data_IF_460493581744
#
_entry.id   IF_460493581744
#
_cell.length_a   1.000
_cell.length_b   1.000
_cell.length_c   1.000
_cell.angle_alpha   90.00
_cell.angle_beta   90.00
_cell.angle_gamma   90.00
#
_symmetry.space_group_name_H-M   'P 1'
#
loop_
_entity.id
_entity.type
_entity.pdbx_description
1 polymer ?
#
# COMPACT_ATOMS: atom_id res chain seq x y z
N UNK A 1 4.06 -4.20 -2.66
CA UNK A 1 4.31 -3.01 -2.93
C UNK A 1 4.58 -2.17 -1.73
N UNK A 2 4.09 -1.91 -1.07
CA UNK A 2 3.86 -0.84 0.54
C UNK A 2 5.25 -1.36 1.47
N UNK A 3 5.82 -2.61 1.81
CA UNK A 3 6.82 -2.90 2.24
C UNK A 3 8.10 -2.23 1.51
N UNK A 4 7.83 -2.51 0.42
CA UNK A 4 9.32 -1.84 -0.29
C UNK A 4 9.59 -0.60 -0.68
N UNK A 5 8.40 0.14 -0.83
CA UNK A 5 8.01 2.02 -0.71
C UNK A 5 8.82 2.24 0.53
N UNK A 6 8.57 1.40 1.57
CA UNK A 6 8.88 1.63 3.13
C UNK A 6 10.37 1.24 3.68
N UNK A 7 10.93 0.69 2.80
CA UNK A 7 12.33 -0.32 2.73
C UNK A 7 12.98 1.07 1.87
N UNK A 8 12.37 1.48 1.24
CA UNK A 8 13.49 2.93 -0.42
C UNK A 8 14.04 3.53 0.74
N UNK A 9 15.52 3.65 0.06
CA UNK A 9 16.20 4.86 0.45
C UNK A 9 17.25 5.05 -1.16
N UNK A 10 16.56 6.78 -0.38
CA UNK A 10 16.61 7.73 -2.26
C UNK A 10 18.24 8.08 -1.36
N UNK A 11 19.08 8.83 -2.02
CA UNK A 11 20.34 9.07 -2.19
C UNK A 11 20.19 10.70 -1.97
N UNK A 12 20.82 11.14 -0.46
CA UNK A 12 20.57 12.89 0.01
C UNK A 12 20.95 13.94 -1.09
N UNK A 13 20.14 14.39 -0.98
CA UNK A 13 19.41 15.53 -2.03
C UNK A 13 19.89 17.27 -1.04
N UNK A 14 20.78 17.68 -1.51
CA UNK A 14 20.93 19.17 -0.89
C UNK A 14 20.79 20.25 -2.21
N UNK A 15 20.25 21.01 -2.09
CA UNK A 15 20.09 22.29 -2.31
C UNK A 15 21.10 23.56 -2.11
N UNK A 16 22.40 24.06 -2.73
CA UNK A 16 22.59 25.07 -2.60
C UNK A 16 22.42 26.69 -3.62
N UNK A 17 22.19 27.41 -3.13
CA UNK A 17 22.22 28.39 -3.50
C UNK A 17 23.69 29.19 -3.50
N UNK A 18 24.42 29.44 -4.75
CA UNK A 18 25.75 30.17 -4.97
C UNK A 18 25.37 31.33 -5.03
N UNK A 19 26.16 32.24 -3.98
CA UNK A 19 25.98 33.32 -3.93
C UNK A 19 27.82 33.58 -5.11
N UNK A 20 27.49 33.67 -5.99
CA UNK A 20 28.78 33.16 -7.20
C UNK A 20 28.22 34.28 -8.21
N UNK A 21 28.52 35.44 -8.34
CA UNK A 21 28.31 36.85 -9.10
C UNK A 21 27.91 36.05 -10.98
N UNK A 22 26.54 35.86 -11.11
CA UNK A 22 26.33 35.25 -12.49
C UNK A 22 24.98 35.25 -12.19
N UNK A 23 24.20 36.07 -13.04
CA UNK A 23 22.72 37.02 -12.59
C UNK A 23 21.89 35.87 -12.80
N UNK A 24 21.67 34.22 -12.88
CA UNK A 24 20.99 33.41 -13.57
C UNK A 24 20.61 32.88 -11.68
N UNK A 25 19.81 33.32 -10.74
CA UNK A 25 19.59 32.44 -9.52
C UNK A 25 18.97 31.13 -9.14
N UNK A 26 19.48 30.05 -10.46
CA UNK A 26 19.19 28.90 -10.17
C UNK A 26 19.84 27.85 -9.52
N UNK A 27 19.41 27.27 -8.57
CA UNK A 27 19.29 26.22 -7.32
C UNK A 27 20.08 25.24 -7.96
N UNK A 28 21.51 24.87 -7.79
CA UNK A 28 22.49 24.33 -8.17
C UNK A 28 21.70 22.79 -7.16
N UNK A 29 21.64 21.65 -7.67
CA UNK A 29 21.13 20.18 -6.65
C UNK A 29 22.07 19.49 -6.70
N UNK A 30 22.75 19.18 -5.24
CA UNK A 30 23.94 18.57 -5.40
C UNK A 30 23.63 16.78 -4.50
N UNK A 31 23.74 16.05 -4.94
CA UNK A 31 23.38 14.29 -4.81
C UNK A 31 24.58 13.90 -4.25
N UNK A 32 24.55 13.71 -2.90
CA UNK A 32 25.57 13.30 -1.65
C UNK A 32 25.81 11.26 -1.91
N UNK A 33 26.63 11.16 -2.57
CA UNK A 33 26.28 9.57 -3.05
C UNK A 33 26.68 8.39 -2.05
N UNK A 34 26.95 9.28 -0.55
CA UNK A 34 27.46 8.12 0.48
C UNK A 34 26.45 8.07 1.58
N UNK A 35 25.47 8.99 1.12
CA UNK A 35 24.27 9.13 2.72
C UNK A 35 22.86 9.19 1.67
N UNK A 36 22.01 8.30 2.01
CA UNK A 36 20.35 7.94 1.80
C UNK A 36 19.52 8.46 3.12
N UNK A 37 18.43 9.11 2.53
CA UNK A 37 17.23 9.19 3.21
C UNK A 37 16.18 8.53 3.14
N UNK A 38 15.37 7.85 3.88
CA UNK A 38 14.05 7.15 3.70
C UNK A 38 12.81 8.03 3.25
N UNK A 39 12.38 7.19 2.17
CA UNK A 39 11.20 7.74 1.56
C UNK A 39 10.13 7.29 2.64
N UNK A 40 9.45 9.37 3.00
CA UNK A 40 8.42 9.56 3.37
C UNK A 40 7.18 9.01 3.10
N UNK A 41 6.36 7.75 3.89
CA UNK A 41 5.40 7.36 3.81
C UNK A 41 4.16 8.03 4.83
N UNK A 42 3.44 9.19 4.53
CA UNK A 42 2.48 9.98 5.90
C UNK A 42 1.08 8.62 5.96
N UNK A 43 0.91 7.93 4.91
CA UNK A 43 -0.51 7.46 4.24
C UNK A 43 -0.23 5.66 3.94
N UNK A 44 -0.17 4.84 4.58
CA UNK A 44 -0.03 3.51 4.22
C UNK A 44 -1.85 3.00 4.19
N UNK A 45 -1.57 2.26 2.60
CA UNK A 45 -2.75 1.80 2.23
C UNK A 45 -2.59 -0.12 2.09
N UNK A 46 -3.56 -1.14 2.93
CA UNK A 46 -3.45 -2.18 2.72
C UNK A 46 -4.97 -2.84 1.72
N UNK A 47 -4.26 -3.41 0.54
CA UNK A 47 -5.40 -3.86 -0.31
C UNK A 47 -5.92 -5.74 0.64
N UNK A 48 -7.08 -5.90 0.49
CA UNK A 48 -7.62 -7.37 1.47
C UNK A 48 -8.76 -7.54 0.06
N UNK A 49 -8.27 -8.64 -0.42
CA UNK A 49 -8.92 -9.31 -1.36
C UNK A 49 -9.96 -10.51 -0.81
N UNK A 50 -11.02 -10.27 -1.57
CA UNK A 50 -12.05 -11.04 -1.44
C UNK A 50 -13.06 -11.63 -2.83
N UNK A 51 -13.40 -12.78 -2.98
CA UNK A 51 -14.57 -13.74 -3.83
C UNK A 51 -15.91 -14.46 -3.27
N UNK A 52 -17.03 -13.83 -3.72
CA UNK A 52 -18.04 -15.26 -3.64
C UNK A 52 -17.73 -16.52 -4.68
N UNK A 53 -17.94 -17.37 -3.76
CA UNK A 53 -18.22 -18.49 -4.38
C UNK A 53 -19.58 -18.85 -3.80
N UNK A 54 -20.22 -19.62 -4.66
CA UNK A 54 -21.83 -19.94 -4.10
C UNK A 54 -22.75 -19.61 -3.25
N UNK A 55 -21.84 -17.68 -3.30
CA UNK A 55 -23.18 -17.27 -2.03
C UNK A 55 -22.15 -16.90 -0.24
N UNK A 56 -21.09 -17.65 -0.59
CA UNK A 56 -19.88 -17.70 0.54
C UNK A 56 -18.82 -16.32 0.35
N UNK A 57 -18.84 -15.69 1.09
CA UNK A 57 -17.54 -14.60 0.65
C UNK A 57 -16.44 -15.37 1.42
N UNK A 58 -15.42 -15.43 0.97
CA UNK A 58 -14.02 -16.10 1.11
C UNK A 58 -12.99 -14.53 1.21
N UNK A 59 -11.92 -14.51 2.24
CA UNK A 59 -10.97 -14.42 2.33
C UNK A 59 -9.87 -14.24 1.79
N UNK A 60 -9.42 -13.74 1.00
CA UNK A 60 -7.56 -14.05 0.84
C UNK A 60 -7.81 -15.29 0.06
N UNK A 61 -8.50 -15.40 -1.02
CA UNK A 61 -8.98 -16.90 -2.08
C UNK A 61 -7.75 -17.01 -2.33
N UNK A 62 -7.62 -18.71 -2.58
CA UNK A 62 -6.07 -19.43 -3.34
C UNK A 62 -6.67 -19.46 -4.53
N UNK A 63 -5.38 -19.88 -4.96
CA UNK A 63 -5.86 -20.07 -7.01
C UNK A 63 -6.97 -20.87 -7.44
N UNK A 64 -7.13 -22.20 -6.09
CA UNK A 64 -7.51 -23.01 -6.55
C UNK A 64 -9.60 -22.34 -6.15
N UNK A 65 -9.28 -21.59 -5.18
CA UNK A 65 -10.63 -20.97 -5.09
C UNK A 65 -11.10 -19.84 -6.23
N UNK A 66 -9.98 -18.91 -6.57
CA UNK A 66 -10.15 -18.03 -7.59
C UNK A 66 -10.68 -18.51 -8.88
N UNK A 67 -10.33 -19.36 -9.32
CA UNK A 67 -10.90 -20.32 -10.85
C UNK A 67 -12.55 -20.48 -10.12
N UNK A 68 -13.18 -20.57 -9.18
CA UNK A 68 -14.54 -20.82 -9.18
C UNK A 68 -15.34 -20.00 -8.45
N UNK A 69 -14.75 -18.59 -8.25
CA UNK A 69 -15.28 -17.58 -7.98
C UNK A 69 -16.56 -16.64 -9.31
N UNK A 70 -17.76 -16.71 -8.55
CA UNK A 70 -18.50 -15.94 -9.35
C UNK A 70 -18.14 -14.61 -9.41
N UNK A 71 -17.49 -13.75 -8.45
CA UNK A 71 -16.89 -12.71 -8.78
C UNK A 71 -15.51 -12.44 -7.46
N UNK A 72 -14.79 -11.24 -7.62
CA UNK A 72 -13.62 -11.14 -6.72
C UNK A 72 -13.80 -9.28 -6.82
N UNK A 73 -13.19 -8.87 -5.48
CA UNK A 73 -12.80 -7.30 -5.67
C UNK A 73 -11.83 -7.65 -4.08
N UNK A 74 -11.20 -6.24 -4.45
CA UNK A 74 -10.25 -6.05 -3.66
C UNK A 74 -10.77 -4.47 -2.64
N UNK A 75 -10.59 -4.75 -1.45
CA UNK A 75 -11.01 -3.31 -0.58
C UNK A 75 -9.30 -2.86 -0.19
N UNK A 76 -9.60 -1.64 0.05
CA UNK A 76 -8.27 -0.55 0.29
C UNK A 76 -8.68 0.12 1.31
N UNK A 77 -7.85 -0.52 2.60
CA UNK A 77 -8.11 0.27 3.69
C UNK A 77 -6.62 1.09 4.16
N UNK A 78 -6.59 2.12 4.84
CA UNK A 78 -5.69 2.64 5.42
C UNK A 78 -5.96 1.97 7.31
N UNK A 79 -4.29 2.46 7.47
CA UNK A 79 -3.78 1.88 8.75
C UNK A 79 -4.79 1.99 9.95
N UNK A 80 -5.35 3.02 10.29
CA UNK A 80 -6.71 3.11 10.84
C UNK A 80 -7.57 2.85 10.34
N UNK A 81 -7.94 1.72 9.49
CA UNK A 81 -8.85 0.96 8.78
C UNK A 81 -10.02 1.79 8.27
N UNK A 82 -9.92 3.53 7.87
CA UNK A 82 -10.62 3.86 7.10
C UNK A 82 -10.94 3.09 5.71
N UNK A 83 -11.64 3.13 5.43
CA UNK A 83 -11.92 3.03 3.53
C UNK A 83 -11.58 3.69 2.46
N UNK A 84 -10.68 3.12 1.69
CA UNK A 84 -10.33 3.95 0.58
C UNK A 84 -10.39 3.41 -0.87
N UNK A 85 -10.92 2.75 -0.89
CA UNK A 85 -11.35 2.50 -2.30
C UNK A 85 -11.65 1.14 -2.61
N UNK A 86 -12.71 0.79 -3.35
CA UNK A 86 -13.01 -0.66 -3.77
C UNK A 86 -12.41 -0.53 -5.45
N UNK A 87 -11.99 -2.00 -5.42
CA UNK A 87 -11.85 -2.81 -7.00
C UNK A 87 -12.56 -3.51 -7.35
N UNK A 88 -13.09 -3.78 -8.54
CA UNK A 88 -14.06 -4.82 -8.95
C UNK A 88 -13.64 -4.71 -10.65
N UNK A 89 -13.05 -6.02 -10.36
CA UNK A 89 -12.63 -5.79 -12.04
C UNK A 89 -13.86 -6.51 -12.97
N UNK A 90 -14.57 -7.46 -12.28
CA UNK A 90 -15.73 -7.91 -12.99
C UNK A 90 -16.50 -8.94 -12.12
N UNK A 91 -17.40 -9.82 -12.95
CA UNK A 91 -17.96 -11.16 -12.51
C UNK A 91 -19.48 -10.31 -12.27
N UNK A 92 -20.16 -11.61 -11.52
CA UNK A 92 -21.51 -11.27 -10.74
C UNK A 92 -21.66 -9.59 -9.95
N UNK A 93 -22.72 -8.98 -9.89
CA UNK A 93 -22.92 -8.10 -8.98
C UNK A 93 -22.68 -8.09 -7.32
N UNK A 94 -21.69 -7.15 -7.15
CA UNK A 94 -21.90 -7.19 -5.63
C UNK A 94 -22.93 -6.05 -4.74
N UNK A 95 -23.72 -6.89 -3.91
CA UNK A 95 -24.45 -6.00 -3.17
C UNK A 95 -24.41 -5.47 -1.94
N UNK A 96 -24.78 -4.65 -1.48
CA UNK A 96 -24.75 -4.18 -0.27
C UNK A 96 -24.27 -4.72 0.80
N UNK A 97 -25.30 -5.91 1.10
CA UNK A 97 -24.85 -6.48 2.30
C UNK A 97 -22.99 -7.31 2.27
N UNK A 98 -23.20 -7.74 1.21
CA UNK A 98 -21.91 -8.33 0.74
C UNK A 98 -20.95 -7.44 0.88
N UNK A 99 -20.75 -6.14 0.50
CA UNK A 99 -19.34 -5.24 0.68
C UNK A 99 -19.87 -4.76 2.04
N UNK A 100 -20.49 -4.56 2.98
CA UNK A 100 -20.16 -4.28 4.53
C UNK A 100 -19.88 -5.52 5.11
N UNK A 101 -20.15 -6.21 4.93
CA UNK A 101 -19.54 -7.56 5.70
C UNK A 101 -18.01 -7.95 5.60
N UNK A 102 -17.62 -8.03 4.05
CA UNK A 102 -16.75 -7.45 4.03
C UNK A 102 -15.82 -6.45 4.54
N UNK A 103 -16.00 -5.29 4.43
CA UNK A 103 -15.62 -4.17 5.32
C UNK A 103 -15.35 -4.55 6.51
N UNK A 104 -16.23 -5.31 7.03
CA UNK A 104 -16.18 -5.68 8.56
C UNK A 104 -14.85 -6.66 9.16
N UNK A 105 -15.07 -7.65 7.61
CA UNK A 105 -13.88 -8.70 7.87
C UNK A 105 -12.48 -8.40 7.78
N UNK A 106 -12.89 -7.05 6.67
CA UNK A 106 -11.07 -6.27 6.31
C UNK A 106 -10.59 -5.50 7.05
N UNK A 107 -11.63 -4.24 8.43
CA UNK A 107 -11.07 -4.22 9.56
C UNK A 107 -10.68 -5.09 10.36
N UNK A 108 -11.06 -6.15 10.77
CA UNK A 108 -10.99 -7.43 11.60
C UNK A 108 -9.39 -8.00 11.07
N UNK A 109 -9.45 -7.83 9.56
CA UNK A 109 -7.95 -8.50 9.63
C UNK A 109 -6.90 -8.01 9.62
N UNK A 110 -6.94 -6.18 9.55
CA UNK A 110 -6.03 -5.33 9.33
C UNK A 110 -4.86 -5.33 10.43
N UNK A 111 -5.01 -5.22 11.57
CA UNK A 111 -3.97 -5.39 12.63
C UNK A 111 -2.93 -6.50 12.53
N UNK A 112 -3.29 -7.62 11.94
CA UNK A 112 -2.33 -8.38 11.45
C UNK A 112 -1.09 -7.74 10.36
N UNK A 113 -2.02 -7.30 9.21
CA UNK A 113 -1.33 -6.73 8.07
C UNK A 113 -0.42 -5.51 8.47
N UNK A 114 -1.01 -4.72 9.23
CA UNK A 114 0.03 -3.99 9.74
C UNK A 114 1.55 -4.41 10.28
N UNK A 115 1.10 -5.53 11.26
CA UNK A 115 1.46 -5.93 12.53
C UNK A 115 3.26 -6.55 11.09
N UNK A 116 2.63 -7.13 10.32
CA UNK A 116 3.50 -8.00 9.42
C UNK A 116 4.33 -6.88 8.76
N UNK A 117 3.66 -6.06 8.16
CA UNK A 117 4.27 -4.52 7.64
C UNK A 117 5.66 -3.90 8.32
N UNK A 118 5.32 -3.93 9.28
CA UNK A 118 5.74 -3.31 10.29
C UNK A 118 7.24 -4.36 11.05
N UNK A 119 6.98 -5.50 11.00
CA UNK A 119 7.94 -6.86 11.29
C UNK A 119 9.14 -6.53 10.32
N UNK A 120 8.74 -6.44 9.03
CA UNK A 120 9.87 -6.70 8.27
C UNK A 120 11.10 -5.52 7.86
N UNK A 121 10.31 -4.36 8.62
CA UNK A 121 11.35 -3.36 8.79
C UNK A 121 12.60 -3.82 9.79
N UNK A 122 12.22 -4.24 10.62
CA UNK A 122 13.23 -4.58 11.89
C UNK A 122 13.88 -5.82 12.06
N UNK A 123 14.30 -6.28 10.38
CA UNK A 123 14.72 -7.67 10.30
C UNK A 123 15.84 -7.72 9.05
N UNK A 124 15.79 -6.34 8.30
CA UNK A 124 16.76 -6.27 7.44
C UNK A 124 17.48 -5.26 7.66
N UNK A 125 18.83 -5.82 8.18
CA UNK A 125 20.28 -5.23 7.74
C UNK A 125 21.08 -6.60 7.06
N UNK A 126 20.86 -5.97 5.69
CA UNK A 126 21.93 -6.91 4.85
C UNK A 126 23.01 -5.86 5.03
#
# INVERSE_FOLDING_TARGET
>A
MLVALSDTALPAVRFSTGEGEGEDGTARVVVVGSETAPLSLEHRVFGVSFGLLDGRLLLDPTAEEEALLSTSFTLLLDSDGAFRGLHKPGGAPLDEATTRESLAAARKRLPALVAASSAKRAGLRF
#
